data_IF_200337932237
#
_entry.id   IF_200337932237
#
_cell.length_a   1.000
_cell.length_b   1.000
_cell.length_c   1.000
_cell.angle_alpha   90.00
_cell.angle_beta   90.00
_cell.angle_gamma   90.00
#
_symmetry.space_group_name_H-M   'P 1'
#
loop_
_entity.id
_entity.type
_entity.pdbx_description
1 polymer ?
#
# COMPACT_ATOMS: atom_id res chain seq x y z
N UNK A 1 -8.66 24.34 21.46
CA UNK A 1 -9.39 23.62 20.23
C UNK A 1 -7.95 22.63 20.10
N UNK A 2 -8.05 20.94 19.90
CA UNK A 2 -7.18 20.19 19.69
C UNK A 2 -7.44 20.27 18.04
N UNK A 3 -6.73 20.66 17.21
CA UNK A 3 -7.39 19.83 15.98
C UNK A 3 -5.94 18.94 15.42
N UNK A 4 -6.71 17.70 15.47
CA UNK A 4 -5.95 16.45 15.28
C UNK A 4 -5.96 16.63 13.61
N UNK A 5 -5.12 16.88 12.77
CA UNK A 5 -5.52 16.45 11.41
C UNK A 5 -4.97 14.66 11.52
N UNK A 6 -6.31 14.34 11.11
CA UNK A 6 -6.36 12.76 11.53
C UNK A 6 -5.67 11.34 10.17
N UNK A 7 -4.97 12.58 9.27
CA UNK A 7 -4.11 11.73 8.13
C UNK A 7 -2.64 11.93 7.97
N UNK A 8 -2.21 11.31 9.25
CA UNK A 8 -0.54 11.31 9.03
C UNK A 8 -0.09 10.43 7.88
N UNK A 9 -0.57 10.78 6.85
CA UNK A 9 0.44 10.18 5.09
C UNK A 9 1.51 10.40 5.31
N UNK A 10 1.95 9.08 5.62
CA UNK A 10 3.44 9.26 5.22
C UNK A 10 4.00 9.31 4.18
N UNK A 11 4.82 10.14 3.92
CA UNK A 11 5.71 10.61 2.55
C UNK A 11 7.14 10.20 3.28
N UNK A 12 8.05 10.20 1.59
CA UNK A 12 9.47 9.74 1.39
C UNK A 12 10.06 11.30 0.77
N UNK A 13 10.81 11.80 1.12
CA UNK A 13 11.92 12.75 -0.15
C UNK A 13 13.31 12.03 -0.44
N UNK A 14 13.70 12.46 -1.59
CA UNK A 14 15.01 11.89 -1.78
C UNK A 14 15.27 13.28 -2.89
N UNK A 15 16.82 13.63 -2.16
CA UNK A 15 17.96 14.64 -3.18
C UNK A 15 18.94 14.06 -3.24
N UNK A 16 19.29 14.10 -4.43
CA UNK A 16 20.25 12.88 -5.23
C UNK A 16 21.35 14.49 -6.02
N UNK A 17 22.27 14.47 -5.37
CA UNK A 17 23.31 15.37 -6.00
C UNK A 17 24.12 14.93 -7.55
N UNK A 18 23.68 15.36 -8.19
CA UNK A 18 24.95 14.97 -9.65
C UNK A 18 25.31 15.92 -10.05
N UNK A 19 26.66 16.31 -9.42
CA UNK A 19 27.93 17.26 -9.42
C UNK A 19 28.42 16.90 -11.36
N UNK A 20 28.74 16.20 -11.36
CA UNK A 20 28.93 15.85 -12.94
C UNK A 20 28.09 15.06 -13.91
N UNK A 21 26.91 15.33 -13.61
CA UNK A 21 25.81 14.57 -15.15
C UNK A 21 26.17 15.33 -16.05
N UNK A 22 26.01 14.22 -17.40
CA UNK A 22 26.75 14.33 -18.72
C UNK A 22 25.34 15.66 -18.80
N UNK A 23 25.75 16.60 -19.67
CA UNK A 23 25.46 17.47 -20.68
C UNK A 23 24.06 17.50 -21.45
N UNK A 24 23.14 18.02 -21.23
CA UNK A 24 21.46 17.72 -21.54
C UNK A 24 20.77 16.53 -20.87
N UNK A 25 21.69 15.35 -19.89
CA UNK A 25 20.71 14.70 -19.46
C UNK A 25 19.86 15.50 -17.67
N UNK A 26 18.61 14.20 -18.10
CA UNK A 26 17.99 14.79 -16.68
C UNK A 26 17.66 13.25 -16.25
N UNK A 27 18.29 13.21 -14.83
CA UNK A 27 18.01 12.11 -13.99
C UNK A 27 16.43 11.25 -13.88
N UNK A 28 16.40 10.11 -14.08
CA UNK A 28 15.46 9.53 -14.27
C UNK A 28 14.71 8.59 -13.04
N UNK A 29 13.68 8.02 -13.08
CA UNK A 29 13.30 7.49 -11.72
C UNK A 29 12.69 6.14 -12.07
N UNK A 30 12.17 5.29 -11.34
CA UNK A 30 11.55 3.77 -11.59
C UNK A 30 11.21 3.43 -10.51
N UNK A 31 9.73 3.09 -10.44
CA UNK A 31 9.45 2.32 -8.92
C UNK A 31 9.91 0.35 -9.86
N UNK A 32 10.42 -0.25 -9.32
CA UNK A 32 10.85 -1.86 -9.66
C UNK A 32 10.48 -2.86 -8.46
N UNK A 33 9.65 -4.15 -8.51
CA UNK A 33 8.81 -4.89 -7.59
C UNK A 33 10.24 -5.44 -6.96
N UNK A 34 10.23 -6.15 -5.96
CA UNK A 34 11.41 -7.13 -5.68
C UNK A 34 11.22 -8.60 -6.52
N UNK A 35 10.60 -8.76 -7.24
CA UNK A 35 10.50 -10.11 -8.03
C UNK A 35 11.53 -9.29 -9.34
N UNK A 36 11.63 -8.60 -9.65
CA UNK A 36 12.01 -8.09 -11.13
C UNK A 36 13.95 -7.96 -11.01
N UNK A 37 14.29 -7.44 -9.49
CA UNK A 37 15.41 -7.77 -8.74
C UNK A 37 16.43 -8.98 -9.10
N UNK A 38 17.68 -9.20 -9.23
CA UNK A 38 18.14 -10.69 -9.47
C UNK A 38 19.32 -11.02 -8.79
N UNK A 39 19.37 -10.41 -7.84
CA UNK A 39 20.57 -9.87 -6.54
C UNK A 39 20.43 -10.82 -5.31
N UNK A 40 19.65 -10.45 -5.11
CA UNK A 40 18.70 -11.38 -3.38
C UNK A 40 17.66 -12.01 -3.79
N UNK A 41 17.39 -12.60 -2.74
CA UNK A 41 16.16 -13.43 -2.74
C UNK A 41 14.69 -12.49 -2.36
N UNK A 42 13.67 -12.61 -3.41
CA UNK A 42 12.68 -12.19 -3.63
C UNK A 42 11.76 -11.36 -2.30
N UNK A 43 11.61 -10.59 -1.74
CA UNK A 43 10.75 -10.36 -0.20
C UNK A 43 9.48 -9.35 -0.68
N UNK A 44 8.34 -9.98 -1.05
CA UNK A 44 7.12 -9.07 -1.56
C UNK A 44 7.22 -8.09 -0.74
N UNK A 45 7.68 -8.09 0.63
CA UNK A 45 7.17 -6.84 1.61
C UNK A 45 8.10 -5.29 0.81
N UNK A 46 8.48 -5.54 0.04
CA UNK A 46 9.80 -4.47 -0.05
C UNK A 46 9.72 -4.21 -1.92
N UNK A 47 9.55 -2.92 -2.36
CA UNK A 47 10.03 -2.59 -3.30
C UNK A 47 11.43 -1.64 -3.52
N UNK A 48 11.92 -1.22 -4.49
CA UNK A 48 12.71 -0.60 -5.21
C UNK A 48 12.29 0.71 -5.65
N UNK A 49 13.19 2.16 -5.53
CA UNK A 49 12.94 3.15 -6.21
C UNK A 49 14.37 3.47 -6.70
N UNK A 50 14.50 3.37 -8.19
CA UNK A 50 15.57 3.29 -8.66
C UNK A 50 15.62 4.57 -9.50
N UNK A 51 17.35 5.25 -8.95
CA UNK A 51 17.46 6.47 -9.52
C UNK A 51 18.76 6.18 -10.61
N UNK A 52 18.69 6.77 -12.01
CA UNK A 52 19.57 6.59 -13.29
C UNK A 52 19.96 7.74 -13.51
N UNK A 53 21.21 8.24 -13.86
CA UNK A 53 21.40 9.79 -14.83
C UNK A 53 23.08 9.04 -14.81
N UNK A 54 23.48 9.61 -16.24
CA UNK A 54 24.07 8.87 -16.98
C UNK A 54 25.77 10.44 -16.10
N UNK A 55 26.78 10.23 -15.68
CA UNK A 55 27.62 8.99 -16.05
C UNK A 55 27.35 7.87 -14.57
N UNK A 56 26.78 8.60 -13.92
CA UNK A 56 26.16 7.83 -12.62
C UNK A 56 25.74 6.24 -12.93
N UNK A 57 26.54 5.31 -11.65
CA UNK A 57 25.26 4.04 -11.92
C UNK A 57 23.85 4.21 -11.25
N UNK A 58 23.21 3.29 -11.67
CA UNK A 58 21.71 3.19 -11.03
C UNK A 58 21.87 3.20 -9.94
N UNK A 59 21.21 3.49 -8.72
CA UNK A 59 21.29 3.25 -7.07
C UNK A 59 19.59 3.01 -6.88
N UNK A 60 19.34 2.16 -5.77
CA UNK A 60 17.85 1.88 -5.71
C UNK A 60 18.04 1.85 -4.57
N UNK A 61 17.07 2.50 -3.72
CA UNK A 61 16.19 2.20 -2.46
C UNK A 61 15.28 1.23 -1.82
N UNK A 62 15.67 0.88 -1.18
CA UNK A 62 14.66 -0.49 -0.39
C UNK A 62 13.50 0.87 0.31
N UNK A 63 12.61 0.43 -0.18
CA UNK A 63 11.12 0.61 0.54
C UNK A 63 10.14 -0.56 0.55
N UNK A 64 9.04 -0.16 1.70
CA UNK A 64 7.89 -0.79 1.98
C UNK A 64 6.99 -0.79 0.77
N UNK A 65 6.68 -2.30 0.13
CA UNK A 65 5.67 -2.48 -0.88
C UNK A 65 4.43 -1.66 -0.36
N UNK A 66 4.52 -0.50 -0.33
CA UNK A 66 2.80 0.04 -0.16
C UNK A 66 2.36 0.79 -1.89
N UNK A 67 0.91 1.27 -1.94
CA UNK A 67 0.91 1.88 -3.04
C UNK A 67 1.25 3.02 -3.07
N UNK A 68 1.27 3.74 -3.86
CA UNK A 68 2.33 5.58 -3.49
C UNK A 68 0.87 5.83 -4.40
N UNK A 69 0.54 7.22 -3.58
CA UNK A 69 -0.29 7.79 -4.11
C UNK A 69 -0.10 9.38 -5.11
N UNK A 70 -0.29 9.05 -6.35
CA UNK A 70 -0.07 9.63 -7.46
C UNK A 70 -0.69 10.88 -7.75
N UNK A 71 -1.36 11.79 -7.05
CA UNK A 71 -1.71 12.99 -6.74
C UNK A 71 -0.54 13.77 -6.96
N UNK A 72 -1.02 14.70 -8.01
CA UNK A 72 0.10 15.95 -7.84
C UNK A 72 0.43 16.33 -6.73
N UNK A 73 -0.11 16.70 -5.55
CA UNK A 73 0.46 17.26 -4.73
C UNK A 73 1.15 16.29 -3.70
N UNK A 74 1.05 15.01 -4.29
CA UNK A 74 1.89 14.12 -3.19
C UNK A 74 3.00 13.20 -3.89
N UNK A 75 2.71 13.43 -5.27
CA UNK A 75 4.05 12.68 -6.25
C UNK A 75 4.53 13.78 -6.84
N UNK A 76 5.73 14.11 -6.96
CA UNK A 76 6.37 15.18 -7.93
C UNK A 76 8.05 14.81 -8.03
N UNK A 77 8.53 16.09 -9.06
CA UNK A 77 9.80 15.77 -9.40
C UNK A 77 10.76 16.90 -9.77
N UNK A 78 11.57 17.22 -9.22
CA UNK A 78 12.33 18.68 -9.35
C UNK A 78 13.73 18.03 -10.07
N UNK A 79 14.28 19.10 -11.05
CA UNK A 79 15.50 18.72 -11.59
C UNK A 79 15.94 20.23 -11.24
N UNK A 80 16.91 20.84 -10.93
CA UNK A 80 17.46 21.83 -10.61
C UNK A 80 18.65 21.57 -11.55
N UNK A 81 18.67 22.46 -12.28
CA UNK A 81 20.10 22.44 -13.49
C UNK A 81 20.77 23.18 -13.60
N UNK A 82 21.19 23.82 -12.15
CA UNK A 82 22.02 25.33 -11.68
C UNK A 82 22.80 24.36 -10.76
N UNK A 83 22.25 23.75 -9.60
CA UNK A 83 22.65 23.26 -8.40
C UNK A 83 23.17 21.98 -9.15
N UNK A 84 22.65 20.87 -9.82
CA UNK A 84 22.50 19.61 -10.21
C UNK A 84 21.78 18.67 -9.58
N UNK A 85 20.95 19.59 -9.00
CA UNK A 85 20.56 18.49 -7.68
C UNK A 85 18.12 17.76 -8.03
N UNK A 86 18.35 16.88 -8.23
CA UNK A 86 17.10 16.10 -8.41
C UNK A 86 16.73 15.64 -7.22
N UNK A 87 15.29 16.33 -7.55
CA UNK A 87 14.26 16.16 -6.24
C UNK A 87 13.46 15.00 -6.41
N UNK A 88 12.76 14.02 -5.83
CA UNK A 88 11.53 13.43 -5.93
C UNK A 88 10.68 13.52 -4.37
N UNK A 89 9.82 13.55 -4.59
CA UNK A 89 8.89 13.43 -2.83
C UNK A 89 7.65 12.59 -4.10
N UNK A 90 7.28 11.20 -2.21
CA UNK A 90 5.94 10.97 -3.10
C UNK A 90 5.43 10.25 -1.30
N UNK A 91 4.32 10.46 -1.83
CA UNK A 91 3.16 10.02 -0.29
C UNK A 91 2.99 8.43 -0.26
N UNK A 92 3.02 7.48 0.66
CA UNK A 92 2.08 6.39 0.34
C UNK A 92 0.29 6.41 0.58
N UNK A 93 -0.14 5.78 -0.22
CA UNK A 93 -1.34 5.71 0.00
C UNK A 93 -1.85 5.56 1.69
N UNK A 94 -2.63 6.22 2.39
CA UNK A 94 -3.28 5.88 3.66
C UNK A 94 -4.14 4.56 3.39
N UNK A 95 -3.84 3.40 4.21
CA UNK A 95 -4.99 2.30 4.34
C UNK A 95 -5.77 3.21 5.12
N UNK A 96 -6.69 3.82 4.89
CA UNK A 96 -8.30 3.70 5.70
C UNK A 96 -9.21 2.60 4.51
N UNK A 97 -9.01 1.61 5.47
CA UNK A 97 -10.35 0.76 5.34
C UNK A 97 -11.35 1.48 5.10
N UNK A 98 -12.29 2.16 4.30
CA UNK A 98 -13.03 2.63 4.03
C UNK A 98 -13.99 1.49 4.88
N UNK A 99 -14.16 1.95 6.03
CA UNK A 99 -15.25 1.21 6.58
C UNK A 99 -16.05 0.76 6.23
N UNK A 100 -16.08 -0.75 5.76
CA UNK A 100 -17.45 -1.26 4.86
C UNK A 100 -18.38 -0.89 5.34
N UNK A 101 -19.51 -0.44 4.69
CA UNK A 101 -21.15 -0.26 5.39
C UNK A 101 -21.37 -1.79 5.23
N UNK A 102 -20.81 -2.20 5.92
CA UNK A 102 -21.65 -4.16 6.46
C UNK A 102 -22.19 -3.66 7.53
N UNK A 103 -23.31 -3.85 7.01
CA UNK A 103 -24.59 -3.95 8.38
C UNK A 103 -23.83 -4.94 9.43
N UNK A 104 -24.32 -4.76 10.70
CA UNK A 104 -23.24 -5.42 11.33
C UNK A 104 -23.86 -6.80 12.00
N UNK A 105 -23.10 -7.98 11.53
CA UNK A 105 -23.81 -8.84 11.51
C UNK A 105 -24.74 -9.59 12.33
N UNK A 106 -25.76 -9.98 11.64
CA UNK A 106 -27.35 -10.28 12.13
C UNK A 106 -26.96 -10.89 14.01
N UNK A 107 -27.69 -10.18 14.85
CA UNK A 107 -27.76 -10.50 16.27
C UNK A 107 -27.62 -12.46 16.37
N UNK A 108 -27.00 -13.08 17.66
CA UNK A 108 -26.83 -14.85 17.08
C UNK A 108 -29.13 -15.10 17.39
N UNK A 109 -29.53 -15.42 16.58
CA UNK A 109 -30.30 -16.56 16.39
C UNK A 109 -30.81 -16.99 18.08
N UNK A 110 -31.55 -16.43 18.61
CA UNK A 110 -31.84 -16.91 19.90
C UNK A 110 -32.29 -18.06 19.85
N UNK A 111 -31.74 -19.32 20.11
CA UNK A 111 -32.12 -21.03 19.62
C UNK A 111 -33.60 -20.97 19.92
N UNK A 112 -34.66 -20.40 19.14
CA UNK A 112 -36.22 -20.58 19.40
C UNK A 112 -35.71 -22.61 20.00
N UNK A 113 -36.11 -23.40 21.12
CA UNK A 113 -36.39 -24.76 21.52
C UNK A 113 -37.59 -24.27 21.05
N UNK A 114 -37.76 -25.67 20.05
CA UNK A 114 -39.29 -25.94 19.69
C UNK A 114 -39.48 -27.04 20.37
N UNK A 115 -40.41 -26.82 21.16
CA UNK A 115 -40.85 -27.76 21.86
C UNK A 115 -41.52 -28.93 21.35
N UNK A 116 -41.04 -30.19 21.34
CA UNK A 116 -40.83 -31.68 21.12
C UNK A 116 -41.89 -31.96 20.71
N UNK A 117 -42.15 -32.97 19.57
CA UNK A 117 -43.38 -33.35 18.82
C UNK A 117 -43.69 -34.31 19.97
N UNK A 118 -45.19 -34.71 20.10
CA UNK A 118 -45.72 -35.09 21.14
C UNK A 118 -45.63 -36.87 19.99
N UNK A 119 -45.25 -37.84 20.05
CA UNK A 119 -44.83 -39.01 19.28
C UNK A 119 -46.41 -39.42 18.87
N UNK A 120 -46.79 -40.20 17.81
CA UNK A 120 -48.69 -40.59 17.87
C UNK A 120 -48.37 -42.20 18.74
N UNK A 121 -49.85 -42.45 18.59
CA UNK A 121 -50.02 -43.36 19.66
C UNK A 121 -50.08 -44.62 18.68
N UNK A 122 -49.22 -45.99 18.89
CA UNK A 122 -49.55 -47.08 17.98
C UNK A 122 -50.28 -48.09 18.57
N UNK A 123 -50.87 -48.35 17.42
CA UNK A 123 -52.33 -48.81 17.73
C UNK A 123 -51.76 -50.52 17.29
N UNK A 124 -52.14 -51.36 18.57
CA UNK A 124 -52.07 -52.84 18.61
C UNK A 124 -53.09 -52.97 18.10
N UNK A 125 -53.01 -54.54 17.53
CA UNK A 125 -54.32 -54.96 17.39
C UNK A 125 -54.86 -56.18 18.15
N UNK A 126 -56.07 -56.74 18.25
CA UNK A 126 -55.82 -57.97 18.98
C UNK A 126 -55.42 -59.12 18.16
N UNK A 127 -55.82 -60.46 18.99
CA UNK A 127 -55.64 -62.07 18.68
C UNK A 127 -57.27 -62.12 18.18
#
# INVERSE_FOLDING_TARGET
>A
MLQRNETQQQSLLFQIDYPEIAEGVIPRHRFMSAYEQKVQPPDKRWQYVLFAAEPYETIAFKILSREVDKSEDKFWTLWNKDTKQFFMQFAFRTDRVPARDEPPPPPPAAVMIRPAGVPPPLFLPPF
#
